data_IF_390829572740
#
_entry.id   IF_390829572740
#
_cell.length_a   1.000
_cell.length_b   1.000
_cell.length_c   1.000
_cell.angle_alpha   90.00
_cell.angle_beta   90.00
_cell.angle_gamma   90.00
#
_symmetry.space_group_name_H-M   'P 1'
#
loop_
_entity.id
_entity.type
_entity.pdbx_description
1 polymer ?
#
# COMPACT_ATOMS: atom_id res chain seq x y z
N UNK A 1 -22.01 -0.41 -21.81
CA UNK A 1 -22.26 0.31 -20.23
C UNK A 1 -20.89 0.30 -19.74
N UNK A 2 -20.79 1.31 -19.25
CA UNK A 2 -19.34 1.87 -18.96
C UNK A 2 -19.83 1.78 -17.32
N UNK A 3 -19.15 0.48 -16.92
CA UNK A 3 -19.52 0.56 -15.17
C UNK A 3 -18.83 1.60 -14.54
N UNK A 4 -18.71 1.99 -13.39
CA UNK A 4 -18.62 2.81 -12.86
C UNK A 4 -16.81 2.27 -12.39
N UNK A 5 -16.08 2.70 -12.31
CA UNK A 5 -14.81 2.24 -12.30
C UNK A 5 -14.46 2.68 -10.55
N UNK A 6 -15.11 3.43 -10.24
CA UNK A 6 -14.96 4.16 -8.67
C UNK A 6 -15.43 4.06 -8.05
N UNK A 7 -15.26 3.63 -6.30
CA UNK A 7 -16.05 4.27 -5.34
C UNK A 7 -15.95 4.90 -4.40
N UNK A 8 -16.49 5.64 -3.54
CA UNK A 8 -16.62 6.38 -2.93
C UNK A 8 -16.38 6.20 -1.31
N UNK A 9 -15.79 5.70 -0.79
CA UNK A 9 -15.55 5.61 0.99
C UNK A 9 -15.03 6.43 1.77
N UNK A 10 -15.66 6.97 2.92
CA UNK A 10 -15.55 8.27 3.73
C UNK A 10 -15.38 9.45 3.11
N UNK A 11 -15.90 9.68 1.79
CA UNK A 11 -15.58 11.23 1.05
C UNK A 11 -14.40 10.79 0.23
N UNK A 12 -13.80 10.20 0.17
CA UNK A 12 -12.96 9.87 -1.00
C UNK A 12 -12.69 9.03 -1.71
N UNK A 13 -11.76 9.04 -2.67
CA UNK A 13 -12.22 8.10 -4.04
C UNK A 13 -11.28 6.79 -4.45
N UNK A 14 -11.91 5.81 -4.90
CA UNK A 14 -11.11 4.60 -4.91
C UNK A 14 -11.14 3.85 -6.14
N UNK A 15 -10.14 3.62 -6.83
CA UNK A 15 -10.65 2.94 -8.52
C UNK A 15 -10.61 1.62 -8.16
N UNK A 16 -11.91 0.92 -8.73
CA UNK A 16 -11.78 -0.87 -8.64
C UNK A 16 -10.78 -1.66 -9.04
N UNK A 17 -10.08 -0.76 -9.93
CA UNK A 17 -8.37 -1.51 -10.57
C UNK A 17 -7.95 -1.60 -9.33
N UNK A 18 -7.15 -0.40 -8.46
CA UNK A 18 -6.47 -0.02 -7.18
C UNK A 18 -7.02 -1.52 -6.31
N UNK A 19 -8.19 -0.92 -6.13
CA UNK A 19 -8.81 -2.18 -5.40
C UNK A 19 -8.61 -3.54 -5.50
N UNK A 20 -8.64 -4.08 -6.05
CA UNK A 20 -8.75 -5.28 -6.91
C UNK A 20 -6.87 -5.80 -6.73
N UNK A 21 -6.32 -4.82 -7.28
CA UNK A 21 -4.98 -5.13 -7.39
C UNK A 21 -4.21 -5.24 -5.58
N UNK A 22 -5.00 -4.42 -4.90
CA UNK A 22 -4.17 -4.90 -3.39
C UNK A 22 -4.99 -4.75 -2.34
N UNK A 23 -5.70 -6.08 -2.90
CA UNK A 23 -6.90 -7.25 -1.77
C UNK A 23 -5.93 -7.82 -1.21
N UNK A 24 -5.91 -7.95 0.11
CA UNK A 24 -5.26 -8.31 1.91
C UNK A 24 -5.51 -9.81 1.83
N UNK A 25 -6.07 -10.41 0.71
CA UNK A 25 -6.25 -11.96 1.33
C UNK A 25 -5.15 -12.62 0.78
N UNK A 26 -4.94 -13.95 1.68
CA UNK A 26 -4.19 -14.93 1.18
C UNK A 26 -3.62 -15.33 0.00
N UNK A 27 -4.46 -15.41 -1.00
CA UNK A 27 -4.60 -15.65 -2.45
C UNK A 27 -4.01 -14.85 -2.89
N UNK A 28 -3.84 -13.45 -2.96
CA UNK A 28 -3.62 -12.36 -3.71
C UNK A 28 -2.25 -11.49 -3.18
N UNK A 29 -2.05 -11.41 -1.38
CA UNK A 29 -0.90 -11.42 -0.69
C UNK A 29 -0.63 -13.15 -0.15
N UNK A 30 0.95 -13.01 0.04
CA UNK A 30 1.29 -13.96 1.51
C UNK A 30 1.57 -13.49 2.71
N UNK A 31 0.34 -14.73 3.39
CA UNK A 31 0.52 -14.11 4.69
C UNK A 31 1.70 -14.02 6.06
N UNK A 32 3.06 -14.32 5.38
CA UNK A 32 4.04 -14.07 6.17
C UNK A 32 5.40 -12.60 5.48
N UNK A 33 5.14 -13.28 4.12
CA UNK A 33 6.46 -12.13 3.81
C UNK A 33 5.45 -10.58 3.04
N UNK A 34 3.80 -10.50 3.55
CA UNK A 34 3.34 -10.11 2.44
C UNK A 34 3.56 -9.95 1.27
N UNK A 35 4.39 -10.53 0.40
CA UNK A 35 4.33 -10.19 -0.48
C UNK A 35 3.58 -10.50 -1.74
N UNK A 36 3.13 -9.89 -2.82
CA UNK A 36 2.21 -9.11 -3.43
C UNK A 36 2.39 -11.19 -4.50
N UNK A 37 1.08 -11.96 -4.93
CA UNK A 37 1.01 -13.36 -5.71
C UNK A 37 0.36 -12.78 -6.60
N UNK A 38 -1.00 -11.64 -6.59
CA UNK A 38 -1.64 -11.97 -7.77
C UNK A 38 -0.95 -10.58 -8.57
N UNK A 39 -1.04 -10.57 -9.50
CA UNK A 39 -0.80 -9.62 -10.88
C UNK A 39 -1.90 -8.96 -11.72
N UNK A 40 -2.48 -7.99 -11.51
CA UNK A 40 -3.48 -7.47 -12.51
C UNK A 40 -3.42 -7.00 -13.64
N UNK A 41 -2.03 -7.22 -14.17
CA UNK A 41 -1.88 -6.46 -15.35
C UNK A 41 -1.95 -8.02 -16.53
N UNK A 42 -2.31 -9.00 -15.64
CA UNK A 42 -2.41 -10.58 -16.42
C UNK A 42 -4.09 -10.21 -16.54
N UNK A 43 -4.54 -9.32 -16.16
CA UNK A 43 -6.11 -10.09 -15.71
C UNK A 43 -6.65 -9.22 -17.38
N UNK A 44 -7.38 -10.21 -18.14
CA UNK A 44 -7.61 -9.97 -19.62
C UNK A 44 -9.24 -8.64 -19.65
N UNK A 45 -9.86 -8.20 -18.74
CA UNK A 45 -10.69 -6.80 -18.24
C UNK A 45 -10.30 -6.86 -16.99
N UNK A 46 -10.62 -4.76 -16.91
CA UNK A 46 -10.80 -4.64 -15.62
C UNK A 46 -11.95 -5.09 -14.95
N UNK A 47 -11.48 -5.07 -12.88
CA UNK A 47 -12.08 -5.99 -12.86
C UNK A 47 -13.72 -5.32 -12.34
N UNK A 48 -14.18 -5.77 -12.45
CA UNK A 48 -15.87 -5.23 -12.42
C UNK A 48 -16.59 -6.13 -11.11
N UNK A 49 -17.18 -5.18 -10.00
CA UNK A 49 -17.84 -5.65 -8.92
C UNK A 49 -19.44 -6.21 -9.03
N UNK A 50 -19.48 -7.34 -8.87
CA UNK A 50 -20.77 -8.04 -8.19
C UNK A 50 -21.25 -7.22 -7.24
N UNK A 51 -21.13 -6.48 -6.19
CA UNK A 51 -21.34 -6.34 -4.69
C UNK A 51 -20.51 -5.13 -4.21
N UNK A 52 -20.91 -4.66 -3.61
CA UNK A 52 -20.44 -3.49 -2.27
C UNK A 52 -20.83 -3.62 -1.16
N UNK A 53 -20.12 -3.46 -0.16
CA UNK A 53 -20.89 -3.34 1.60
C UNK A 53 -19.86 -2.73 1.37
N UNK A 54 -20.49 -1.94 2.25
CA UNK A 54 -19.35 -0.91 3.36
C UNK A 54 -20.37 -1.13 5.04
N UNK A 55 -19.43 -1.55 5.95
CA UNK A 55 -20.21 -1.74 7.41
C UNK A 55 -18.83 -0.85 8.08
N UNK A 56 -19.37 -0.50 9.20
CA UNK A 56 -18.63 0.39 10.27
C UNK A 56 -17.14 0.76 10.08
N UNK A 57 -16.74 -0.48 9.81
CA UNK A 57 -15.36 -0.77 10.08
C UNK A 57 -14.72 -1.21 9.06
N UNK A 58 -15.37 -2.06 7.77
CA UNK A 58 -14.79 -2.82 6.82
C UNK A 58 -15.66 -2.71 5.70
N UNK A 59 -14.56 -2.18 4.18
CA UNK A 59 -15.16 -2.57 3.07
C UNK A 59 -15.00 -4.07 2.29
N UNK A 60 -16.07 -4.35 2.17
CA UNK A 60 -16.00 -5.62 1.24
C UNK A 60 -16.66 -5.57 0.06
N UNK A 61 -16.04 -6.14 -1.17
CA UNK A 61 -16.24 -6.37 -2.38
C UNK A 61 -16.26 -7.67 -3.02
N UNK A 62 -17.54 -7.95 -3.67
CA UNK A 62 -17.61 -9.19 -4.54
C UNK A 62 -17.33 -9.15 -6.09
N UNK A 63 -15.90 -9.74 -6.28
CA UNK A 63 -15.68 -9.25 -8.13
C UNK A 63 -16.03 -10.37 -9.19
N UNK A 64 -16.30 -10.06 -10.05
CA UNK A 64 -16.72 -10.44 -11.35
C UNK A 64 -15.86 -11.98 -12.02
N UNK A 65 -15.39 -12.57 -10.94
CA UNK A 65 -14.43 -13.52 -11.57
C UNK A 65 -14.66 -15.12 -11.60
N UNK A 66 -14.15 -15.54 -12.34
CA UNK A 66 -14.39 -17.34 -12.23
C UNK A 66 -12.90 -17.94 -11.65
N UNK A 67 -12.61 -18.51 -10.35
CA UNK A 67 -14.08 -18.84 -9.32
C UNK A 67 -14.30 -17.09 -8.49
N UNK A 68 -15.31 -16.89 -7.76
CA UNK A 68 -15.69 -15.70 -7.55
C UNK A 68 -14.32 -15.37 -6.89
N UNK A 69 -14.67 -14.25 -6.19
CA UNK A 69 -12.97 -13.75 -5.63
C UNK A 69 -13.75 -12.22 -4.65
N UNK A 70 -13.10 -12.78 -3.14
CA UNK A 70 -13.84 -11.47 -2.55
C UNK A 70 -12.59 -10.75 -1.47
N UNK A 71 -12.63 -9.39 -1.81
CA UNK A 71 -11.28 -8.66 -1.17
C UNK A 71 -12.50 -7.81 -0.23
N UNK A 72 -11.78 -7.96 1.24
CA UNK A 72 -12.29 -7.00 2.54
C UNK A 72 -11.10 -6.41 2.84
N UNK A 73 -11.42 -4.96 3.30
CA UNK A 73 -10.48 -3.77 3.58
C UNK A 73 -10.72 -3.21 4.86
N UNK A 74 -9.96 -3.21 5.93
CA UNK A 74 -10.55 -2.26 6.60
C UNK A 74 -10.00 -0.81 6.38
N UNK A 75 -11.11 -0.34 6.86
CA UNK A 75 -11.62 1.32 6.53
C UNK A 75 -10.40 1.87 7.13
N UNK A 76 -9.75 2.01 8.50
CA UNK A 76 -8.71 2.45 8.81
C UNK A 76 -7.16 2.31 8.03
N UNK A 77 -7.35 0.99 7.23
CA UNK A 77 -6.45 0.94 6.13
C UNK A 77 -6.35 1.65 4.91
N UNK A 78 -7.85 1.70 4.47
CA UNK A 78 -8.19 2.37 3.29
C UNK A 78 -7.91 3.53 3.42
N UNK A 79 -8.26 4.45 4.33
CA UNK A 79 -7.85 5.77 4.25
C UNK A 79 -6.26 6.28 4.81
N UNK A 80 -5.66 4.99 5.21
CA UNK A 80 -4.60 5.70 5.51
C UNK A 80 -3.18 5.68 4.31
N UNK A 81 -3.93 4.76 3.38
CA UNK A 81 -3.79 4.56 1.87
C UNK A 81 -3.36 5.94 1.07
N UNK A 82 -4.76 6.78 1.26
CA UNK A 82 -4.94 8.26 0.82
C UNK A 82 -3.93 9.54 1.44
N UNK A 83 -3.96 9.24 2.80
CA UNK A 83 -3.47 10.05 3.72
C UNK A 83 -1.89 9.95 3.21
N UNK A 84 -1.38 9.02 2.89
CA UNK A 84 -0.04 9.11 3.05
C UNK A 84 0.49 9.80 1.50
N UNK A 85 -0.65 10.03 0.19
CA UNK A 85 -0.77 10.68 -0.94
C UNK A 85 -1.02 12.25 -0.12
N UNK A 86 -1.50 12.54 0.60
CA UNK A 86 -2.10 13.96 0.65
C UNK A 86 -0.74 14.40 2.09
N UNK A 87 -0.35 13.57 2.66
CA UNK A 87 1.13 14.52 3.58
C UNK A 87 1.83 14.88 2.48
N UNK A 88 2.10 16.40 3.08
CA UNK A 88 3.21 17.43 2.12
C UNK A 88 4.24 16.73 2.05
N UNK A 89 4.93 16.71 0.95
CA UNK A 89 6.66 16.01 0.90
C UNK A 89 7.42 16.96 2.10
N UNK A 90 6.87 17.96 2.91
CA UNK A 90 7.35 18.60 3.90
C UNK A 90 7.83 18.38 4.95
N UNK A 91 6.73 16.98 5.36
CA UNK A 91 7.07 16.19 6.67
C UNK A 91 7.49 15.28 6.78
N UNK A 92 7.86 14.14 5.67
CA UNK A 92 8.45 13.11 5.38
C UNK A 92 9.90 13.31 5.18
N UNK A 93 10.40 14.65 4.88
CA UNK A 93 11.81 14.58 5.15
C UNK A 93 12.67 15.59 5.59
N UNK A 94 12.49 15.64 6.65
CA UNK A 94 13.54 16.47 7.35
C UNK A 94 15.03 16.05 7.08
N UNK A 95 15.51 15.54 6.32
CA UNK A 95 16.87 15.23 5.73
C UNK A 95 17.48 16.31 6.32
N UNK A 96 18.40 15.23 7.17
CA UNK A 96 19.45 16.53 7.96
C UNK A 96 20.61 16.09 7.44
N UNK A 97 21.00 16.62 5.92
CA UNK A 97 22.64 16.65 5.23
C UNK A 97 23.72 17.30 6.14
N UNK A 98 24.69 15.88 6.40
CA UNK A 98 25.79 16.19 6.94
C UNK A 98 26.94 16.53 6.07
N UNK A 99 27.32 17.58 6.83
CA UNK A 99 28.66 18.36 6.45
C UNK A 99 30.27 18.36 7.34
N UNK A 100 31.18 18.82 6.70
CA UNK A 100 32.71 18.36 7.17
C UNK A 100 32.85 18.86 9.01
N UNK A 101 31.93 19.94 9.29
CA UNK A 101 31.90 20.44 10.51
C UNK A 101 30.54 19.48 11.69
N UNK A 102 30.34 18.48 11.00
CA UNK A 102 28.96 18.02 12.02
C UNK A 102 30.09 16.41 12.16
N UNK A 103 30.47 15.81 11.04
CA UNK A 103 31.56 14.92 10.89
C UNK A 103 32.84 15.04 11.82
N UNK A 104 32.96 16.06 12.76
CA UNK A 104 33.96 16.50 13.11
C UNK A 104 33.88 16.59 14.48
N UNK A 105 32.53 16.59 14.98
CA UNK A 105 31.48 16.44 16.79
C UNK A 105 31.75 15.15 17.01
N UNK A 106 31.89 14.36 16.33
CA UNK A 106 31.96 12.94 17.06
C UNK A 106 33.65 12.27 16.99
N UNK A 107 33.88 11.85 17.71
CA UNK A 107 34.96 10.91 17.41
C UNK A 107 34.36 9.46 16.95
N UNK A 108 35.13 9.81 15.60
CA UNK A 108 34.87 8.39 14.64
C UNK A 108 35.94 6.74 15.80
N UNK A 109 35.09 6.02 16.32
CA UNK A 109 35.29 5.11 16.25
C UNK A 109 35.41 4.16 15.92
N UNK A 110 37.18 3.86 15.24
CA UNK A 110 37.59 3.35 14.21
C UNK A 110 37.01 1.38 15.20
N UNK A 111 36.36 0.45 14.70
CA UNK A 111 36.77 -1.10 15.08
C UNK A 111 37.73 -1.55 14.43
N UNK A 112 38.27 -1.39 13.03
CA UNK A 112 38.32 -1.84 12.09
C UNK A 112 39.84 -2.14 11.57
N UNK A 113 40.89 -1.81 12.61
CA UNK A 113 42.47 -1.98 12.61
C UNK A 113 42.70 -2.89 13.80
N UNK A 114 42.60 -4.46 13.56
CA UNK A 114 43.71 -5.17 13.99
C UNK A 114 44.94 -4.80 13.71
N UNK A 115 45.41 -3.97 14.07
CA UNK A 115 46.90 -3.37 14.20
C UNK A 115 47.92 -4.98 13.58
N UNK A 116 48.19 -4.88 12.19
CA UNK A 116 49.03 -6.20 11.75
C UNK A 116 50.62 -5.16 12.35
N UNK A 117 51.35 -5.77 12.87
CA UNK A 117 52.60 -6.23 13.24
C UNK A 117 53.20 -6.58 11.67
#
# INVERSE_FOLDING_TARGET
>A
MQGERLITVNGKHFHYSWLRDNCLCPECRDPNSFQKIYDISEAQSPPEPLSVVEEEDTLTITWKEQPIHQSIFPLSWLIAQVNELDTSEESLNKITLWNKAELKKEPILRHDFHNCD
#
